data_IF_374144808071
#
_entry.id   IF_374144808071
#
_cell.length_a   1.000
_cell.length_b   1.000
_cell.length_c   1.000
_cell.angle_alpha   90.00
_cell.angle_beta   90.00
_cell.angle_gamma   90.00
#
_symmetry.space_group_name_H-M   'P 1'
#
loop_
_entity.id
_entity.type
_entity.pdbx_description
1 polymer ?
#
# COMPACT_ATOMS: atom_id res chain seq x y z
N UNK A 1 58.92 -20.29 -10.35
CA UNK A 1 58.18 -19.69 -11.15
C UNK A 1 56.52 -19.70 -11.16
N UNK A 2 55.47 -19.17 -10.90
CA UNK A 2 55.57 -17.92 -10.46
C UNK A 2 54.25 -17.53 -9.76
N UNK A 3 54.31 -17.30 -8.59
CA UNK A 3 53.27 -16.12 -7.52
C UNK A 3 52.10 -16.39 -8.09
N UNK A 4 51.83 -16.78 -6.60
CA UNK A 4 50.08 -17.01 -6.16
C UNK A 4 49.60 -15.00 -6.12
N UNK A 5 48.44 -14.89 -6.68
CA UNK A 5 47.72 -13.52 -6.28
C UNK A 5 46.77 -13.79 -5.17
N UNK A 6 46.97 -13.18 -4.09
CA UNK A 6 46.29 -13.13 -2.62
C UNK A 6 45.68 -11.46 -2.63
N UNK A 7 44.27 -12.32 -3.48
CA UNK A 7 43.20 -11.26 -3.13
C UNK A 7 41.91 -11.75 -2.58
N UNK A 8 41.94 -12.80 -2.59
CA UNK A 8 40.73 -13.57 -2.47
C UNK A 8 40.07 -13.89 -0.60
N UNK A 9 40.90 -13.05 0.10
CA UNK A 9 41.09 -13.38 1.54
C UNK A 9 41.01 -11.71 2.00
N UNK A 10 40.31 -10.55 1.48
CA UNK A 10 40.50 -9.42 2.34
C UNK A 10 39.17 -8.49 2.15
N UNK A 11 37.60 -9.24 2.00
CA UNK A 11 36.80 -8.53 1.95
C UNK A 11 36.01 -8.96 2.35
N UNK A 12 36.13 -9.73 3.80
CA UNK A 12 35.44 -10.44 4.63
C UNK A 12 35.02 -9.70 5.92
N UNK A 13 35.61 -8.22 6.21
CA UNK A 13 35.25 -7.35 7.28
C UNK A 13 35.41 -5.94 6.81
N UNK A 14 34.59 -5.13 5.85
CA UNK A 14 34.46 -4.00 5.70
C UNK A 14 33.12 -3.95 4.63
N UNK A 15 32.05 -4.05 5.30
CA UNK A 15 31.21 -2.99 4.77
C UNK A 15 30.04 -3.38 6.19
N UNK A 16 29.88 -2.66 7.14
CA UNK A 16 28.25 -2.79 7.79
C UNK A 16 28.82 -1.17 8.28
N UNK A 17 27.83 -0.55 7.80
CA UNK A 17 27.58 0.81 8.21
C UNK A 17 25.75 0.81 8.57
N UNK A 18 25.52 1.25 9.70
CA UNK A 18 23.74 1.31 8.93
C UNK A 18 23.39 2.94 8.44
N UNK A 19 24.24 3.30 8.11
CA UNK A 19 24.05 4.64 7.13
C UNK A 19 24.19 5.22 6.05
N UNK A 20 24.55 3.65 4.97
CA UNK A 20 24.05 3.75 3.37
C UNK A 20 22.33 3.47 3.79
N UNK A 21 21.79 2.88 4.42
CA UNK A 21 20.50 2.88 4.70
C UNK A 21 19.50 4.36 4.60
N UNK A 22 20.10 5.31 5.28
CA UNK A 22 18.98 5.97 5.64
C UNK A 22 19.46 7.54 4.55
N UNK A 23 20.77 7.40 3.54
CA UNK A 23 20.46 8.25 2.57
C UNK A 23 19.57 7.74 1.20
N UNK A 24 19.29 6.07 1.23
CA UNK A 24 18.37 5.52 0.33
C UNK A 24 16.74 6.06 0.82
N UNK A 25 16.57 6.57 2.12
CA UNK A 25 14.65 6.34 2.46
C UNK A 25 14.00 7.59 2.36
N UNK A 26 14.08 8.16 1.30
CA UNK A 26 13.00 9.06 0.35
C UNK A 26 12.70 8.52 -1.44
N UNK A 27 11.81 8.68 -1.54
CA UNK A 27 10.29 8.13 -1.41
C UNK A 27 10.34 6.62 -1.86
N UNK A 28 11.47 5.81 -2.11
CA UNK A 28 11.69 4.65 -1.96
C UNK A 28 11.27 3.41 -1.48
N UNK A 29 10.23 3.43 -0.54
CA UNK A 29 9.78 2.42 0.23
C UNK A 29 8.85 1.44 -0.28
N UNK A 30 8.59 1.80 -2.08
CA UNK A 30 7.90 1.09 -2.94
C UNK A 30 9.19 0.03 -3.73
N UNK A 31 9.93 1.34 -3.47
CA UNK A 31 11.68 0.52 -4.19
C UNK A 31 12.63 -0.68 -3.08
N UNK A 32 12.46 -0.27 -2.16
CA UNK A 32 12.97 -1.42 -0.92
C UNK A 32 12.20 -2.56 -1.07
N UNK A 33 11.11 -2.19 -1.34
CA UNK A 33 10.62 -3.78 -1.63
C UNK A 33 10.96 -4.73 -2.67
N UNK A 34 11.40 -3.60 -3.74
CA UNK A 34 11.63 -4.19 -4.94
C UNK A 34 14.03 -4.28 -5.41
N UNK A 35 14.48 -3.93 -4.23
CA UNK A 35 15.79 -4.06 -4.80
C UNK A 35 16.61 -5.02 -3.75
N UNK A 36 15.65 -5.76 -3.07
CA UNK A 36 16.66 -6.92 -1.82
C UNK A 36 16.15 -8.75 -2.66
N UNK A 37 16.05 -8.90 -4.07
CA UNK A 37 15.91 -9.79 -4.46
C UNK A 37 16.45 -10.98 -5.23
N UNK A 38 17.75 -10.49 -4.82
CA UNK A 38 18.85 -11.07 -5.44
C UNK A 38 19.76 -11.15 -4.37
N UNK A 39 19.68 -12.60 -3.76
CA UNK A 39 20.54 -13.57 -3.41
C UNK A 39 19.86 -14.87 -3.31
N UNK A 40 19.98 -16.13 -4.05
CA UNK A 40 20.15 -17.46 -3.65
C UNK A 40 20.58 -17.73 -2.68
N UNK A 41 19.78 -18.31 -1.24
CA UNK A 41 20.75 -18.92 -0.17
C UNK A 41 19.94 -20.11 -0.03
N UNK A 42 20.13 -21.40 0.31
CA UNK A 42 19.91 -22.38 1.16
C UNK A 42 18.50 -22.70 0.75
N UNK A 43 17.96 -24.10 0.48
CA UNK A 43 17.22 -24.64 1.31
C UNK A 43 17.63 -24.86 2.34
N UNK A 44 16.42 -24.73 3.22
CA UNK A 44 16.14 -25.42 4.87
C UNK A 44 15.08 -25.27 4.48
N UNK A 45 14.85 -27.17 5.05
CA UNK A 45 13.59 -27.90 4.79
C UNK A 45 12.64 -27.34 5.89
N UNK A 46 11.81 -26.56 5.97
CA UNK A 46 10.60 -26.59 6.56
C UNK A 46 9.53 -26.83 5.47
N UNK A 47 8.58 -27.28 5.88
CA UNK A 47 7.08 -28.20 5.00
C UNK A 47 6.60 -27.03 4.81
N UNK A 48 7.08 -26.57 3.43
CA UNK A 48 6.19 -25.38 3.00
C UNK A 48 4.61 -25.37 2.61
N UNK A 49 3.59 -25.46 4.06
CA UNK A 49 2.65 -25.72 3.88
C UNK A 49 1.90 -24.80 2.34
N UNK A 50 1.86 -25.38 1.00
CA UNK A 50 1.19 -24.48 0.00
C UNK A 50 0.42 -23.54 -0.08
N UNK A 51 0.29 -22.14 -0.73
CA UNK A 51 -0.31 -21.39 -0.46
C UNK A 51 -1.80 -22.05 -0.36
N UNK A 52 -2.88 -21.67 -0.06
CA UNK A 52 -4.15 -22.41 0.21
C UNK A 52 -4.77 -21.89 -1.53
N UNK A 53 -5.34 -22.82 -2.24
CA UNK A 53 -5.97 -22.51 -3.45
C UNK A 53 -4.90 -22.80 -4.85
N UNK A 54 -3.59 -23.15 -4.65
CA UNK A 54 -2.65 -23.13 -5.23
C UNK A 54 -3.03 -24.32 -6.88
N UNK A 55 -3.23 -24.95 -6.15
CA UNK A 55 -3.60 -25.84 -6.95
C UNK A 55 -5.31 -25.43 -8.20
N UNK A 56 -6.10 -25.04 -7.59
CA UNK A 56 -7.13 -24.18 -7.98
C UNK A 56 -6.62 -23.55 -9.62
N UNK A 57 -5.47 -22.54 -8.54
CA UNK A 57 -5.21 -21.20 -9.55
C UNK A 57 -4.16 -22.22 -10.31
N UNK A 58 -3.55 -22.90 -10.26
CA UNK A 58 -2.79 -24.21 -11.23
C UNK A 58 -3.61 -24.32 -12.72
N UNK A 59 -4.70 -24.86 -12.35
CA UNK A 59 -5.81 -25.54 -12.67
C UNK A 59 -6.38 -24.01 -13.52
N UNK A 60 -6.87 -22.87 -13.19
CA UNK A 60 -6.84 -22.24 -14.06
C UNK A 60 -6.42 -21.11 -14.86
N UNK A 61 -4.64 -21.62 -14.67
CA UNK A 61 -3.79 -21.25 -15.43
C UNK A 61 -3.96 -21.90 -16.61
N UNK A 62 -3.87 -22.88 -16.66
CA UNK A 62 -4.08 -24.01 -17.37
C UNK A 62 -5.25 -24.00 -18.48
N UNK A 63 -6.38 -23.58 -18.23
CA UNK A 63 -7.60 -23.55 -18.39
C UNK A 63 -7.59 -22.37 -19.94
N UNK A 64 -6.93 -21.32 -19.17
CA UNK A 64 -6.81 -19.79 -19.76
C UNK A 64 -5.96 -20.09 -21.00
N UNK A 65 -6.86 -20.47 -21.61
CA UNK A 65 -6.57 -19.98 -23.09
C UNK A 65 -6.25 -19.03 -23.49
N UNK A 66 -5.60 -17.75 -23.59
CA UNK A 66 -5.94 -17.09 -23.86
C UNK A 66 -6.35 -16.96 -25.77
N UNK A 67 -7.61 -16.92 -25.82
CA UNK A 67 -7.90 -16.28 -27.80
C UNK A 67 -8.07 -15.02 -27.46
N UNK A 68 -7.01 -14.49 -28.39
CA UNK A 68 -6.24 -13.02 -28.44
C UNK A 68 -7.61 -12.41 -29.89
N UNK A 69 -7.46 -13.35 -30.54
CA UNK A 69 -8.68 -12.96 -31.97
C UNK A 69 -9.85 -12.85 -31.27
N UNK A 70 -10.55 -13.44 -30.16
CA UNK A 70 -11.92 -13.42 -29.66
C UNK A 70 -12.04 -13.65 -28.40
N UNK A 71 -11.53 -12.42 -28.18
CA UNK A 71 -11.65 -12.16 -26.25
C UNK A 71 -13.10 -11.93 -25.99
N UNK A 72 -13.30 -12.90 -24.97
CA UNK A 72 -14.31 -13.00 -24.09
C UNK A 72 -14.37 -12.21 -22.55
N UNK A 73 -15.50 -11.98 -21.80
CA UNK A 73 -15.50 -11.06 -20.85
C UNK A 73 -15.07 -11.98 -19.66
N UNK A 74 -15.37 -13.53 -19.79
CA UNK A 74 -14.90 -14.21 -18.38
C UNK A 74 -13.45 -14.78 -18.42
N UNK A 75 -12.57 -14.14 -19.77
CA UNK A 75 -11.48 -14.11 -19.95
C UNK A 75 -10.64 -12.96 -18.58
N UNK A 76 -11.16 -11.67 -18.90
CA UNK A 76 -11.29 -10.16 -18.42
C UNK A 76 -11.49 -10.67 -17.45
N UNK A 77 -12.29 -11.55 -16.39
CA UNK A 77 -12.76 -11.87 -15.08
C UNK A 77 -11.48 -12.56 -14.46
N UNK A 78 -11.15 -14.14 -15.04
CA UNK A 78 -10.25 -15.07 -14.75
C UNK A 78 -8.64 -14.50 -14.92
N UNK A 79 -8.37 -13.53 -15.69
CA UNK A 79 -7.41 -12.20 -15.31
C UNK A 79 -7.47 -11.39 -14.25
N UNK A 80 -8.08 -10.84 -13.89
CA UNK A 80 -8.40 -10.02 -12.46
C UNK A 80 -8.87 -11.21 -11.31
N UNK A 81 -9.01 -12.41 -11.25
CA UNK A 81 -8.92 -13.10 -10.04
C UNK A 81 -7.49 -13.56 -10.25
N UNK A 82 -6.68 -13.96 -11.24
CA UNK A 82 -5.42 -14.45 -11.30
C UNK A 82 -4.66 -13.63 -11.22
N UNK A 83 -4.65 -11.82 -10.93
CA UNK A 83 -3.65 -11.00 -10.75
C UNK A 83 -3.79 -10.69 -9.12
N UNK A 84 -5.10 -11.00 -8.58
CA UNK A 84 -5.30 -10.53 -6.77
C UNK A 84 -4.37 -12.15 -6.91
N UNK A 85 -4.53 -13.21 -6.56
CA UNK A 85 -4.11 -14.34 -6.73
C UNK A 85 -2.13 -14.44 -6.77
N UNK A 86 -2.05 -13.75 -7.39
CA UNK A 86 -0.47 -13.42 -7.57
C UNK A 86 -0.21 -12.61 -6.28
N UNK A 87 -1.01 -11.54 -5.79
CA UNK A 87 -0.56 -10.74 -4.49
C UNK A 87 0.42 -12.05 -3.73
N UNK A 88 -0.81 -13.36 -3.42
CA UNK A 88 -0.72 -13.66 -2.52
C UNK A 88 0.36 -14.91 -2.27
N UNK A 89 1.36 -14.48 -3.58
CA UNK A 89 2.42 -14.99 -3.90
C UNK A 89 3.39 -14.91 -3.94
N UNK A 90 3.05 -13.20 -3.86
CA UNK A 90 4.40 -12.00 -3.53
C UNK A 90 5.17 -12.06 -5.29
N UNK A 91 3.92 -12.47 -6.35
CA UNK A 91 4.14 -12.32 -7.94
C UNK A 91 3.85 -11.17 -8.16
N UNK A 92 4.49 -9.93 -7.74
CA UNK A 92 3.95 -8.19 -8.43
C UNK A 92 4.03 -8.96 -9.61
N UNK A 93 5.07 -8.67 -10.17
CA UNK A 93 5.31 -8.41 -11.60
C UNK A 93 4.75 -9.43 -12.23
N UNK A 94 3.95 -10.40 -11.95
CA UNK A 94 3.30 -11.14 -12.45
C UNK A 94 1.73 -10.78 -12.37
N UNK A 95 1.62 -10.39 -11.10
CA UNK A 95 0.51 -9.33 -11.44
C UNK A 95 0.26 -8.61 -11.92
N UNK A 96 1.23 -7.83 -12.25
CA UNK A 96 0.91 -6.13 -13.22
C UNK A 96 0.80 -6.94 -15.07
N UNK A 97 1.48 -7.92 -14.94
CA UNK A 97 1.25 -8.45 -16.66
C UNK A 97 -0.16 -9.07 -16.32
N UNK A 98 -0.84 -9.57 -15.97
CA UNK A 98 -2.38 -10.08 -16.16
C UNK A 98 -2.62 -8.87 -15.77
N UNK A 99 -3.06 -7.64 -15.04
CA UNK A 99 -3.83 -6.86 -14.77
C UNK A 99 -3.67 -5.89 -15.99
N UNK A 100 -2.12 -5.75 -16.59
CA UNK A 100 -2.18 -4.85 -18.08
C UNK A 100 -2.84 -5.87 -19.08
N UNK A 101 -2.64 -7.08 -19.56
CA UNK A 101 -3.63 -8.26 -20.20
C UNK A 101 -5.29 -7.89 -19.85
N UNK A 102 -5.54 -7.98 -18.80
CA UNK A 102 -7.01 -7.87 -18.54
C UNK A 102 -8.02 -6.62 -18.72
N UNK A 103 -6.89 -5.19 -19.04
CA UNK A 103 -7.29 -3.84 -19.33
C UNK A 103 -7.22 -3.70 -20.29
N UNK A 104 -6.29 -4.30 -21.27
CA UNK A 104 -6.13 -4.35 -22.58
C UNK A 104 -7.29 -5.26 -23.56
N UNK A 105 -8.06 -6.27 -22.67
CA UNK A 105 -8.77 -7.30 -23.20
C UNK A 105 -10.07 -6.61 -22.80
N UNK A 106 -10.16 -5.65 -21.58
CA UNK A 106 -11.83 -5.05 -21.42
C UNK A 106 -11.78 -3.85 -22.30
N UNK A 107 -10.67 -3.12 -22.36
CA UNK A 107 -10.82 -2.15 -23.34
C UNK A 107 -11.09 -2.37 -24.94
N UNK A 108 -10.99 -3.54 -25.57
CA UNK A 108 -10.87 -4.28 -26.72
C UNK A 108 -12.66 -4.52 -27.01
N UNK A 109 -12.74 -5.43 -25.94
CA UNK A 109 -14.51 -5.55 -25.51
C UNK A 109 -15.02 -4.42 -25.58
N UNK A 110 -14.85 -3.29 -25.36
CA UNK A 110 -15.63 -1.71 -25.00
C UNK A 110 -16.07 -1.87 -24.21
N UNK A 111 -15.52 -2.25 -22.77
CA UNK A 111 -16.39 -2.32 -21.50
C UNK A 111 -16.09 -1.08 -20.58
N UNK A 112 -14.91 0.19 -21.43
CA UNK A 112 -14.76 1.34 -20.89
C UNK A 112 -15.87 2.14 -21.77
N UNK A 113 -16.80 1.78 -22.36
CA UNK A 113 -18.17 2.52 -22.78
C UNK A 113 -19.14 2.14 -22.71
N UNK A 114 -20.03 3.19 -22.19
CA UNK A 114 -21.56 2.95 -21.98
C UNK A 114 -22.44 2.06 -23.59
N UNK A 115 -22.85 0.76 -23.25
CA UNK A 115 -23.78 -0.09 -24.01
C UNK A 115 -25.41 0.22 -23.85
N UNK A 116 -26.06 0.66 -24.85
CA UNK A 116 -27.39 0.83 -24.54
C UNK A 116 -28.02 -0.56 -25.51
N UNK A 117 -27.48 -1.31 -26.13
CA UNK A 117 -28.02 -2.70 -27.33
C UNK A 117 -28.30 -4.21 -26.12
N UNK A 118 -28.20 -3.76 -24.60
CA UNK A 118 -27.83 -4.86 -23.93
C UNK A 118 -29.04 -4.79 -22.68
N UNK A 119 -29.15 -5.89 -22.17
CA UNK A 119 -30.21 -5.91 -20.81
C UNK A 119 -29.15 -5.06 -19.95
N UNK A 120 -30.19 -4.34 -18.78
CA UNK A 120 -29.70 -3.41 -18.04
C UNK A 120 -28.58 -4.64 -17.09
N UNK A 121 -28.83 -6.06 -16.42
CA UNK A 121 -28.05 -6.83 -15.98
C UNK A 121 -26.58 -6.86 -16.44
N UNK A 122 -26.51 -7.17 -18.11
CA UNK A 122 -25.31 -7.59 -18.47
C UNK A 122 -24.90 -5.50 -18.67
N UNK A 123 -25.28 -4.58 -18.76
CA UNK A 123 -24.97 -3.73 -18.91
C UNK A 123 -24.14 -3.42 -17.26
N UNK A 124 -24.48 -3.54 -16.13
CA UNK A 124 -23.87 -3.58 -14.89
C UNK A 124 -22.71 -4.83 -14.54
N UNK A 125 -22.85 -5.63 -14.85
CA UNK A 125 -22.17 -6.95 -14.99
C UNK A 125 -20.74 -6.21 -15.81
N UNK A 126 -20.80 -5.83 -16.76
CA UNK A 126 -19.43 -5.13 -17.82
C UNK A 126 -18.93 -3.96 -17.29
N UNK A 127 -19.92 -3.14 -16.76
CA UNK A 127 -19.55 -1.70 -15.67
C UNK A 127 -18.76 -2.50 -14.26
N UNK A 128 -19.33 -3.29 -13.61
CA UNK A 128 -18.48 -3.91 -12.76
C UNK A 128 -17.08 -4.36 -13.38
N UNK A 129 -16.81 -5.29 -14.08
CA UNK A 129 -15.99 -5.81 -14.64
C UNK A 129 -14.92 -4.73 -14.74
N UNK A 130 -14.98 -3.61 -15.53
CA UNK A 130 -14.34 -2.70 -16.01
C UNK A 130 -13.78 -1.91 -14.94
N UNK A 131 -14.58 -1.58 -13.68
CA UNK A 131 -14.01 -0.93 -12.46
C UNK A 131 -13.25 -1.85 -11.63
N UNK A 132 -13.40 -3.09 -11.76
CA UNK A 132 -12.41 -4.42 -10.87
C UNK A 132 -11.21 -3.86 -11.72
N UNK A 133 -10.95 -4.14 -12.65
CA UNK A 133 -9.71 -4.00 -13.86
C UNK A 133 -8.98 -3.15 -13.81
N UNK A 134 -10.10 -1.57 -13.31
CA UNK A 134 -9.24 -0.56 -13.66
C UNK A 134 -8.72 -0.57 -12.09
N UNK A 135 -9.41 -0.76 -10.92
CA UNK A 135 -8.60 -1.16 -9.35
C UNK A 135 -7.42 -1.78 -9.99
N UNK A 136 -7.88 -3.38 -10.46
CA UNK A 136 -6.14 -3.98 -10.58
C UNK A 136 -5.17 -3.78 -11.33
N UNK A 137 -5.55 -2.54 -12.24
CA UNK A 137 -4.07 -2.07 -12.83
C UNK A 137 -3.06 -0.66 -12.27
N UNK A 138 -4.60 0.23 -11.45
CA UNK A 138 -4.04 0.57 -10.13
C UNK A 138 -2.87 0.32 -9.16
N UNK A 139 -3.39 -0.83 -8.87
CA UNK A 139 -3.01 -1.69 -7.39
C UNK A 139 -1.78 -1.88 -7.59
N UNK A 140 -1.91 -2.77 -9.22
CA UNK A 140 -0.36 -3.58 -9.79
C UNK A 140 0.53 -2.53 -9.94
N UNK A 141 0.19 -1.11 -10.51
CA UNK A 141 0.77 -0.23 -11.02
C UNK A 141 1.39 0.46 -9.63
N UNK A 142 0.75 1.13 -8.96
CA UNK A 142 1.47 1.83 -7.73
C UNK A 142 2.18 1.04 -7.03
N UNK A 143 2.17 -0.30 -6.62
CA UNK A 143 2.90 -0.97 -5.90
C UNK A 143 4.31 -1.14 -6.96
N UNK A 144 4.64 -0.73 -8.00
CA UNK A 144 5.56 -0.89 -9.08
C UNK A 144 6.31 0.35 -9.26
N UNK A 145 5.74 1.25 -8.68
CA UNK A 145 5.86 2.97 -9.17
C UNK A 145 5.91 3.10 -10.55
N UNK A 146 4.90 2.22 -11.05
CA UNK A 146 4.73 2.49 -12.38
C UNK A 146 3.40 3.39 -12.53
N UNK A 147 3.24 4.28 -13.77
CA UNK A 147 1.80 5.29 -14.01
C UNK A 147 0.66 4.26 -14.46
N UNK A 148 -0.81 3.82 -14.27
CA UNK A 148 -1.30 3.34 -14.43
C UNK A 148 -1.64 3.45 -15.78
N UNK A 149 -2.01 2.78 -16.99
CA UNK A 149 -2.44 2.76 -18.09
C UNK A 149 -3.82 3.46 -18.58
N UNK A 150 -5.50 3.21 -17.31
CA UNK A 150 -6.39 3.83 -17.28
C UNK A 150 -6.24 5.13 -17.10
N UNK A 151 -6.32 6.41 -18.39
CA UNK A 151 -6.15 8.12 -17.70
C UNK A 151 -7.78 7.74 -16.91
N UNK A 152 -7.40 8.57 -16.08
CA UNK A 152 -8.51 9.01 -14.96
C UNK A 152 -9.41 9.72 -15.71
N UNK A 153 -9.19 10.77 -16.76
CA UNK A 153 -9.88 11.54 -17.19
C UNK A 153 -11.44 11.74 -17.42
N UNK A 154 -12.06 10.93 -18.07
CA UNK A 154 -13.36 10.40 -18.56
C UNK A 154 -13.90 9.74 -17.67
N UNK A 155 -14.86 9.75 -16.42
CA UNK A 155 -15.87 8.51 -16.24
C UNK A 155 -17.12 8.20 -17.05
N UNK A 156 -16.58 7.95 -18.25
CA UNK A 156 -17.94 7.66 -19.59
C UNK A 156 -18.76 6.22 -19.05
N UNK A 157 -18.76 5.57 -18.06
CA UNK A 157 -19.09 4.32 -18.03
C UNK A 157 -20.04 4.64 -16.84
N UNK A 158 -19.96 5.30 -15.89
CA UNK A 158 -20.73 5.83 -14.34
C UNK A 158 -20.12 4.75 -13.82
N UNK A 159 -20.44 4.72 -12.33
CA UNK A 159 -20.29 4.35 -11.37
C UNK A 159 -21.27 2.78 -11.14
N UNK A 160 -20.82 1.94 -10.41
CA UNK A 160 -21.56 0.92 -10.39
C UNK A 160 -22.99 1.21 -9.55
N UNK A 161 -24.13 0.91 -10.17
CA UNK A 161 -25.59 1.36 -9.68
C UNK A 161 -26.51 -0.12 -9.81
N UNK A 162 -27.33 -0.48 -8.98
CA UNK A 162 -28.41 -1.11 -9.01
C UNK A 162 -30.18 -1.27 -8.70
N UNK A 163 -29.98 0.60 -9.41
CA UNK A 163 -31.48 1.50 -8.65
C UNK A 163 -32.42 0.70 -9.73
N UNK A 164 -31.56 0.33 -11.30
CA UNK A 164 -32.84 0.29 -12.52
C UNK A 164 -32.72 -1.22 -12.70
N UNK A 165 -32.01 -2.02 -11.93
CA UNK A 165 -32.43 -3.36 -11.78
C UNK A 165 -33.49 -4.02 -11.35
N UNK A 166 -34.01 -5.31 -12.28
CA UNK A 166 -35.21 -5.86 -11.23
C UNK A 166 -34.55 -6.19 -9.78
N UNK A 167 -35.76 -6.68 -8.92
CA UNK A 167 -34.91 -7.43 -8.11
C UNK A 167 -34.06 -8.43 -7.67
N UNK A 168 -34.23 -9.64 -8.58
CA UNK A 168 -33.85 -10.77 -9.07
C UNK A 168 -32.53 -10.65 -9.49
N UNK A 169 -32.33 -9.73 -10.42
CA UNK A 169 -31.02 -9.27 -11.11
C UNK A 169 -30.03 -8.68 -10.26
N UNK A 170 -30.75 -7.49 -9.38
CA UNK A 170 -29.64 -7.33 -8.42
C UNK A 170 -29.52 -8.17 -7.15
N UNK A 171 -30.46 -9.39 -6.87
CA UNK A 171 -29.65 -10.33 -5.88
C UNK A 171 -28.30 -10.83 -6.60
N UNK A 172 -28.24 -10.81 -7.61
CA UNK A 172 -26.93 -11.32 -8.61
C UNK A 172 -25.41 -10.53 -8.11
N UNK A 173 -25.59 -9.26 -7.86
CA UNK A 173 -24.54 -8.41 -7.65
C UNK A 173 -24.30 -7.88 -6.21
N UNK A 174 -23.50 -7.58 -5.57
CA UNK A 174 -22.92 -6.88 -4.74
C UNK A 174 -23.45 -5.68 -4.48
N UNK A 175 -23.57 -4.97 -3.30
CA UNK A 175 -23.90 -3.44 -3.43
C UNK A 175 -23.25 -2.70 -3.75
N UNK A 176 -23.52 -1.85 -4.46
CA UNK A 176 -22.81 -1.15 -5.59
C UNK A 176 -21.47 -0.06 -4.45
N UNK A 177 -21.99 0.10 -3.71
CA UNK A 177 -21.21 1.01 -2.78
C UNK A 177 -19.56 0.76 -2.52
N UNK A 178 -19.87 -0.61 -2.33
CA UNK A 178 -18.11 -1.20 -2.07
C UNK A 178 -17.42 -1.12 -3.28
N UNK A 179 -17.66 -1.22 -4.21
CA UNK A 179 -17.12 -1.31 -5.23
C UNK A 179 -16.75 0.51 -5.82
N UNK A 180 -17.47 0.93 -5.70
CA UNK A 180 -17.45 2.66 -5.83
C UNK A 180 -16.43 3.12 -4.84
N UNK A 181 -16.81 2.75 -3.99
CA UNK A 181 -15.79 3.26 -2.75
C UNK A 181 -14.29 2.49 -2.79
N UNK A 182 -14.01 1.26 -3.63
CA UNK A 182 -12.73 0.78 -4.14
C UNK A 182 -12.35 1.61 -4.90
N UNK A 183 -12.98 2.15 -6.10
CA UNK A 183 -12.53 2.92 -7.44
C UNK A 183 -12.34 4.24 -6.55
N UNK A 184 -12.39 4.52 -5.98
CA UNK A 184 -12.27 5.93 -5.35
C UNK A 184 -11.05 5.97 -4.56
N UNK A 185 -11.14 5.04 -3.65
CA UNK A 185 -9.86 4.65 -2.87
C UNK A 185 -8.69 4.31 -3.76
N UNK A 186 -8.54 3.95 -4.87
CA UNK A 186 -7.77 3.73 -5.28
C UNK A 186 -7.05 4.59 -6.28
N UNK A 187 -7.74 5.61 -7.03
CA UNK A 187 -7.43 6.96 -7.52
C UNK A 187 -7.25 8.03 -6.42
N UNK A 188 -7.59 7.63 -5.15
CA UNK A 188 -6.77 8.89 -4.05
C UNK A 188 -5.35 8.40 -3.68
N UNK A 189 -5.39 7.12 -3.40
CA UNK A 189 -4.26 6.23 -3.51
C UNK A 189 -3.35 6.68 -4.65
N UNK A 190 -3.73 6.56 -5.99
CA UNK A 190 -2.83 6.84 -6.26
C UNK A 190 -2.37 8.30 -6.73
N UNK A 191 -2.86 9.25 -7.16
CA UNK A 191 -2.79 10.61 -6.66
C UNK A 191 -1.98 10.96 -5.29
N UNK A 192 -2.29 10.55 -4.27
CA UNK A 192 -1.13 10.89 -3.19
C UNK A 192 0.18 9.67 -3.82
N UNK A 193 0.39 9.12 -4.49
CA UNK A 193 1.74 8.25 -4.73
C UNK A 193 2.53 9.46 -5.71
N UNK A 194 1.60 9.81 -6.38
CA UNK A 194 2.16 10.79 -7.47
C UNK A 194 2.56 12.17 -6.91
N UNK A 195 1.71 12.59 -6.04
CA UNK A 195 2.23 14.12 -4.81
C UNK A 195 3.34 14.05 -3.93
N UNK A 196 3.25 12.81 -3.41
CA UNK A 196 4.16 12.30 -2.70
C UNK A 196 5.77 12.42 -3.41
N UNK A 197 5.71 11.78 -4.36
CA UNK A 197 6.91 11.33 -5.44
C UNK A 197 7.57 13.28 -5.54
N UNK A 198 6.49 13.98 -5.92
CA UNK A 198 7.04 15.58 -6.36
C UNK A 198 6.98 16.41 -4.93
N UNK A 199 7.05 15.32 -3.56
CA UNK A 199 7.18 16.41 -1.91
C UNK A 199 8.81 16.54 -2.12
N UNK A 200 9.04 18.08 -2.20
CA UNK A 200 10.64 18.46 -1.33
C UNK A 200 10.82 19.12 0.00
N UNK A 201 11.00 18.56 0.63
CA UNK A 201 11.03 18.63 2.32
C UNK A 201 12.28 19.78 2.47
N UNK A 202 11.61 20.73 1.80
CA UNK A 202 12.60 22.59 1.79
C UNK A 202 11.56 23.17 2.14
N UNK A 203 9.98 23.31 1.87
CA UNK A 203 9.05 24.30 2.01
C UNK A 203 8.12 24.04 2.60
N UNK A 204 7.78 24.16 3.95
CA UNK A 204 6.18 23.49 4.74
C UNK A 204 5.13 24.44 3.95
N UNK A 205 5.57 25.73 3.06
CA UNK A 205 3.94 25.99 2.82
C UNK A 205 3.58 25.33 1.54
N UNK A 206 4.35 24.71 0.61
CA UNK A 206 4.55 23.69 -0.58
C UNK A 206 4.13 22.44 -0.03
N UNK A 207 4.42 21.69 0.96
CA UNK A 207 4.38 20.53 1.69
C UNK A 207 2.94 20.63 2.17
N UNK A 208 2.36 21.51 2.74
CA UNK A 208 1.03 21.22 3.16
C UNK A 208 0.42 21.48 1.67
N UNK A 209 0.54 22.80 0.78
CA UNK A 209 -0.67 22.93 -0.37
C UNK A 209 -0.75 21.45 -1.02
N UNK A 210 0.36 20.93 -1.15
CA UNK A 210 0.49 19.04 -1.71
C UNK A 210 -0.54 18.07 -0.59
N UNK A 211 -0.37 17.81 0.35
CA UNK A 211 -0.75 17.21 1.43
C UNK A 211 -2.48 17.64 1.43
N UNK A 212 -2.59 18.86 1.91
CA UNK A 212 -4.22 19.25 2.30
C UNK A 212 -5.37 18.97 1.21
N UNK A 213 -5.02 18.63 0.16
CA UNK A 213 -6.27 18.40 -1.14
C UNK A 213 -6.67 17.08 -1.09
N UNK A 214 -5.35 16.11 -0.44
CA UNK A 214 -5.37 14.43 -0.20
C UNK A 214 -5.95 14.00 1.15
N UNK A 215 -5.50 15.50 1.97
CA UNK A 215 -6.41 14.54 3.35
C UNK A 215 -8.23 15.23 3.11
N UNK A 216 -8.41 16.38 2.64
CA UNK A 216 -10.07 16.51 2.07
C UNK A 216 -10.34 15.75 1.08
N UNK A 217 -9.71 14.96 0.07
CA UNK A 217 -10.40 13.76 -0.50
C UNK A 217 -10.52 12.71 0.28
N UNK A 218 -10.08 12.15 0.78
CA UNK A 218 -9.68 11.38 2.37
C UNK A 218 -11.17 11.66 2.76
N UNK A 219 -10.98 12.52 3.65
CA UNK A 219 -12.22 12.67 4.37
C UNK A 219 -13.90 13.03 3.53
N UNK A 220 -13.92 12.86 2.47
CA UNK A 220 -14.86 13.26 1.94
C UNK A 220 -15.37 11.80 1.20
N UNK A 221 -14.43 10.82 0.72
CA UNK A 221 -15.12 9.55 0.55
C UNK A 221 -15.22 8.96 2.03
N UNK A 222 -14.95 9.05 3.31
CA UNK A 222 -15.14 8.89 4.58
C UNK A 222 -16.85 9.24 4.68
N UNK A 223 -17.32 10.33 4.60
CA UNK A 223 -18.31 11.05 4.43
C UNK A 223 -19.28 10.25 3.86
N UNK A 224 -18.65 9.61 2.60
CA UNK A 224 -19.63 8.73 1.59
C UNK A 224 -19.57 7.60 2.33
N UNK A 225 -18.77 6.81 2.00
CA UNK A 225 -18.64 5.95 3.00
C UNK A 225 -19.32 5.67 4.55
N UNK A 226 -20.49 5.28 4.48
CA UNK A 226 -21.06 5.75 5.85
C UNK A 226 -20.32 4.17 6.66
N UNK A 227 -20.42 2.80 6.56
CA UNK A 227 -20.17 1.71 7.19
C UNK A 227 -19.55 1.94 8.40
N UNK A 228 -19.37 1.24 9.25
CA UNK A 228 -18.29 1.58 10.54
C UNK A 228 -18.24 -0.31 10.57
N UNK A 229 -17.30 0.23 11.40
CA UNK A 229 -16.88 -1.45 12.16
C UNK A 229 -16.81 -0.96 13.92
N UNK A 230 -17.75 -1.57 14.97
CA UNK A 230 -17.46 -1.65 16.01
C UNK A 230 -16.78 -2.98 16.66
N UNK A 231 -16.48 -2.46 18.37
CA UNK A 231 -15.48 -3.08 18.67
C UNK A 231 -16.10 -3.04 20.35
N UNK A 232 -15.43 -4.15 20.38
CA UNK A 232 -15.82 -5.00 22.44
C UNK A 232 -14.85 -4.31 23.46
N UNK A 233 -14.80 -4.30 24.33
CA UNK A 233 -13.74 -3.46 25.10
C UNK A 233 -12.80 -4.41 24.87
N UNK A 234 -12.65 -5.51 24.94
CA UNK A 234 -11.36 -6.86 24.71
C UNK A 234 -10.68 -6.80 22.53
N UNK A 235 -11.36 -5.46 22.13
CA UNK A 235 -10.64 -5.36 21.15
C UNK A 235 -11.43 -6.28 20.22
N UNK A 236 -12.67 -6.99 20.05
CA UNK A 236 -12.90 -8.00 18.96
C UNK A 236 -14.07 -7.17 18.53
N UNK A 237 -14.78 -7.83 17.39
CA UNK A 237 -15.64 -7.33 16.63
C UNK A 237 -17.04 -7.16 17.66
N UNK A 238 -17.68 -6.58 17.48
CA UNK A 238 -19.03 -6.25 18.01
C UNK A 238 -19.69 -7.64 17.34
N UNK A 239 -20.88 -8.31 18.20
CA UNK A 239 -21.65 -9.31 17.68
C UNK A 239 -22.71 -8.80 16.54
N UNK A 240 -23.04 -7.27 16.32
CA UNK A 240 -23.69 -6.36 15.38
C UNK A 240 -22.57 -6.96 13.87
N UNK A 241 -21.27 -6.24 14.76
CA UNK A 241 -19.93 -6.41 13.14
C UNK A 241 -19.94 -7.62 12.48
N UNK A 242 -20.10 -8.73 13.81
CA UNK A 242 -20.10 -10.26 13.19
C UNK A 242 -20.98 -10.93 12.14
N UNK A 243 -22.20 -10.08 12.48
CA UNK A 243 -23.54 -10.91 11.75
C UNK A 243 -23.65 -10.15 10.03
N UNK A 244 -22.86 -9.15 9.92
CA UNK A 244 -23.08 -7.96 8.79
C UNK A 244 -22.13 -9.31 7.47
N UNK A 245 -23.46 -9.14 6.66
CA UNK A 245 -22.17 -10.26 5.45
C UNK A 245 -21.34 -9.79 4.85
N UNK A 246 -21.03 -8.29 4.53
CA UNK A 246 -20.33 -7.09 3.88
C UNK A 246 -18.77 -6.85 5.09
N UNK A 247 -18.84 -7.73 6.27
CA UNK A 247 -18.06 -7.14 7.39
C UNK A 247 -16.38 -6.97 7.04
N UNK A 248 -15.93 -8.27 6.14
CA UNK A 248 -14.67 -8.43 5.98
C UNK A 248 -14.48 -7.35 4.58
N UNK A 249 -15.28 -6.82 3.57
CA UNK A 249 -15.07 -5.59 2.36
C UNK A 249 -15.11 -4.58 3.29
N UNK A 250 -15.82 -4.50 4.26
CA UNK A 250 -15.86 -3.14 4.83
C UNK A 250 -14.62 -3.03 5.66
N UNK A 251 -14.26 -4.03 6.58
CA UNK A 251 -12.62 -3.93 6.83
C UNK A 251 -11.18 -3.59 6.38
N UNK A 252 -11.71 -4.72 4.49
CA UNK A 252 -10.50 -4.50 3.89
C UNK A 252 -10.60 -2.65 3.45
N UNK A 253 -11.60 -2.36 3.23
CA UNK A 253 -11.50 -0.79 2.42
C UNK A 253 -11.11 -0.18 4.06
N UNK A 254 -11.40 -0.05 4.61
CA UNK A 254 -11.28 0.68 6.31
C UNK A 254 -9.76 0.85 6.09
N UNK A 255 -8.75 -0.33 5.95
CA UNK A 255 -7.93 -0.82 5.62
C UNK A 255 -7.15 -0.15 5.01
N UNK A 256 -7.44 0.16 3.43
CA UNK A 256 -7.14 0.37 2.41
C UNK A 256 -7.17 2.68 2.74
N UNK A 257 -8.16 2.62 3.63
CA UNK A 257 -8.58 4.39 3.69
C UNK A 257 -7.31 4.49 4.69
N UNK A 258 -7.06 3.65 5.86
CA UNK A 258 -6.20 4.31 6.83
C UNK A 258 -4.46 4.25 5.95
N UNK A 259 -4.51 3.08 5.38
CA UNK A 259 -3.02 3.09 4.71
C UNK A 259 -2.51 4.17 4.03
N UNK A 260 -3.88 5.10 2.80
CA UNK A 260 -4.14 5.72 2.21
C UNK A 260 -3.26 7.42 3.34
N UNK A 261 -4.09 7.50 4.20
CA UNK A 261 -3.58 8.50 4.86
C UNK A 261 -1.85 7.88 5.83
N UNK A 262 -1.77 7.01 6.35
CA UNK A 262 -0.26 6.50 6.41
C UNK A 262 1.01 6.92 5.50
N UNK A 263 0.32 6.49 3.79
CA UNK A 263 1.20 6.89 2.76
C UNK A 263 1.44 8.36 2.58
N UNK A 264 0.47 9.32 3.09
CA UNK A 264 0.72 10.97 2.93
C UNK A 264 1.13 11.29 3.84
N UNK A 265 1.18 10.75 5.46
CA UNK A 265 1.46 11.31 6.40
C UNK A 265 3.01 11.05 6.87
N UNK A 266 2.93 9.20 6.55
CA UNK A 266 4.41 9.09 7.12
C UNK A 266 5.82 9.69 6.69
N UNK A 267 5.87 10.67 5.51
CA UNK A 267 7.19 11.48 5.06
C UNK A 267 7.10 12.44 5.64
N UNK A 268 6.61 12.70 6.61
CA UNK A 268 6.87 13.97 7.85
C UNK A 268 7.18 13.59 8.81
N UNK A 269 6.88 11.87 9.94
CA UNK A 269 7.34 11.53 10.45
C UNK A 269 8.70 11.07 10.40
N UNK A 270 8.96 10.86 9.15
CA UNK A 270 10.75 10.37 8.73
C UNK A 270 11.28 11.62 8.72
N UNK A 271 10.87 12.55 8.05
CA UNK A 271 11.40 14.06 7.98
C UNK A 271 11.78 14.41 9.33
N UNK A 272 11.33 14.28 10.31
CA UNK A 272 11.18 14.60 11.57
C UNK A 272 12.21 14.04 12.37
N UNK A 273 12.15 12.85 12.32
CA UNK A 273 13.09 11.69 12.77
C UNK A 273 14.74 11.57 12.35
N UNK A 274 14.68 12.17 10.74
CA UNK A 274 16.40 12.60 10.14
C UNK A 274 16.70 13.87 11.04
N UNK A 275 15.88 15.15 11.17
CA UNK A 275 16.22 16.05 11.67
C UNK A 275 16.90 15.49 13.13
N UNK A 276 16.31 15.23 13.94
CA UNK A 276 16.47 14.62 15.16
C UNK A 276 18.25 13.87 15.30
N UNK A 277 17.76 13.00 14.25
CA UNK A 277 18.97 11.90 14.14
C UNK A 277 20.38 13.36 13.82
N UNK A 278 20.26 13.48 12.74
CA UNK A 278 21.54 14.82 12.18
C UNK A 278 21.45 15.89 13.14
N UNK A 279 20.66 16.04 14.03
CA UNK A 279 20.76 17.91 15.24
C UNK A 279 20.84 18.85 14.40
N UNK A 280 19.64 18.54 12.90
CA UNK A 280 18.91 19.65 12.30
C UNK A 280 18.47 20.49 13.09
N UNK A 281 18.68 21.73 13.02
CA UNK A 281 17.93 22.84 13.39
C UNK A 281 15.94 22.82 12.85
N UNK A 282 15.20 22.46 13.65
CA UNK A 282 13.79 22.04 12.53
C UNK A 282 13.82 22.99 11.75
N UNK A 283 13.32 22.93 10.30
CA UNK A 283 12.73 23.34 9.61
C UNK A 283 11.41 24.39 10.02
N UNK A 284 11.20 25.60 9.71
CA UNK A 284 9.63 26.48 10.25
C UNK A 284 8.63 25.39 10.16
N UNK A 285 8.11 25.20 11.35
CA UNK A 285 7.15 23.79 11.81
C UNK A 285 5.77 24.29 10.73
N UNK A 286 5.76 23.11 9.94
CA UNK A 286 4.51 22.85 9.55
C UNK A 286 3.22 23.39 10.35
N UNK A 287 2.24 24.54 9.95
CA UNK A 287 0.98 24.58 10.97
C UNK A 287 0.30 23.54 10.93
N UNK A 288 -0.21 23.27 12.19
CA UNK A 288 -0.63 21.89 12.26
C UNK A 288 0.48 20.43 12.59
N UNK A 289 1.43 20.50 12.13
CA UNK A 289 2.07 19.27 12.07
C UNK A 289 1.88 18.38 13.40
N UNK A 290 1.72 18.91 14.65
CA UNK A 290 1.44 17.78 15.92
C UNK A 290 0.13 17.23 15.31
N UNK A 291 -0.79 17.66 14.88
CA UNK A 291 -2.41 17.11 14.45
C UNK A 291 -2.03 16.63 13.13
N UNK A 292 -0.91 16.74 12.23
CA UNK A 292 -1.36 15.76 11.17
C UNK A 292 -0.09 14.02 11.65
N UNK A 293 0.40 14.41 12.00
CA UNK A 293 1.67 13.35 13.50
C UNK A 293 0.42 12.61 13.89
N UNK A 294 -0.48 13.19 14.87
CA UNK A 294 -1.38 12.30 15.60
C UNK A 294 -2.26 11.78 14.56
N UNK A 295 -3.01 12.51 13.59
CA UNK A 295 -3.65 11.34 12.02
C UNK A 295 -3.33 10.51 11.78
N UNK A 296 -1.74 10.71 11.24
CA UNK A 296 -0.95 9.34 10.76
C UNK A 296 -0.69 8.16 12.06
N UNK A 297 -0.45 8.43 13.67
CA UNK A 297 -1.13 7.80 14.53
C UNK A 297 -1.77 7.32 14.55
N UNK A 298 -3.11 7.74 14.17
CA UNK A 298 -4.86 7.35 14.26
C UNK A 298 -5.07 6.24 13.53
N UNK A 299 -4.47 6.57 12.37
CA UNK A 299 -4.74 5.78 11.12
C UNK A 299 -4.12 4.33 11.23
N UNK A 300 -2.88 4.10 11.90
CA UNK A 300 -1.66 3.67 12.29
C UNK A 300 -2.81 2.60 13.13
N UNK A 301 -3.57 2.90 14.42
CA UNK A 301 -4.05 2.16 15.37
C UNK A 301 -4.96 1.43 14.68
N UNK A 302 -6.38 2.31 13.73
CA UNK A 302 -7.36 2.03 13.49
C UNK A 302 -7.20 0.94 12.57
N UNK A 303 -5.84 0.60 11.68
CA UNK A 303 -5.40 -0.65 11.34
C UNK A 303 -4.90 -1.77 12.52
N UNK A 304 -4.02 -1.61 12.89
CA UNK A 304 -4.27 -2.50 14.32
C UNK A 304 -5.22 -3.44 14.93
N UNK A 305 -6.51 -2.29 15.23
CA UNK A 305 -7.52 -2.80 16.37
C UNK A 305 -7.98 -3.52 14.91
N UNK A 306 -8.33 -2.82 13.80
CA UNK A 306 -9.01 -4.20 12.40
C UNK A 306 -8.40 -5.50 12.27
N UNK A 307 -6.80 -5.14 12.31
CA UNK A 307 -5.82 -6.86 11.92
C UNK A 307 -6.60 -7.37 13.47
N UNK A 308 -6.38 -7.16 14.53
CA UNK A 308 -6.77 -7.62 15.83
C UNK A 308 -7.66 -8.53 15.72
N UNK A 309 -9.10 -8.09 15.71
CA UNK A 309 -9.92 -8.09 15.41
C UNK A 309 -10.74 -9.23 14.39
N UNK A 310 -9.98 -8.89 12.90
CA UNK A 310 -9.92 -10.00 12.10
C UNK A 310 -9.19 -11.49 12.30
N UNK A 311 -7.84 -11.08 12.81
CA UNK A 311 -7.40 -12.38 13.67
C UNK A 311 -7.76 -13.50 14.45
N UNK A 312 -8.64 -12.76 15.57
CA UNK A 312 -9.83 -13.23 16.57
C UNK A 312 -10.83 -14.21 16.05
N UNK A 313 -11.20 -13.54 14.97
CA UNK A 313 -12.39 -14.33 14.53
C UNK A 313 -12.20 -15.10 12.96
N UNK A 314 -10.81 -15.35 13.02
CA UNK A 314 -10.33 -16.25 11.86
C UNK A 314 -10.34 -15.77 10.42
N UNK A 315 -10.93 -14.26 10.66
CA UNK A 315 -11.08 -14.10 8.82
C UNK A 315 -10.14 -13.35 8.67
N UNK A 316 -9.03 -13.40 8.83
CA UNK A 316 -7.74 -12.73 8.41
C UNK A 316 -6.99 -13.46 7.20
N UNK A 317 -6.94 -12.89 6.10
CA UNK A 317 -6.00 -13.73 5.07
C UNK A 317 -4.61 -13.65 5.56
N UNK A 318 -4.35 -14.85 6.09
CA UNK A 318 -2.88 -15.08 6.56
C UNK A 318 -1.88 -15.39 5.29
N UNK A 319 -2.36 -15.61 4.15
CA UNK A 319 -1.79 -15.86 2.86
C UNK A 319 -1.48 -14.09 2.11
N UNK A 320 -2.59 -13.10 2.43
CA UNK A 320 -2.60 -12.19 1.85
C UNK A 320 -1.14 -10.98 1.79
N UNK A 321 -0.59 -10.60 0.56
CA UNK A 321 0.18 -9.46 0.44
C UNK A 321 -0.31 -8.18 1.49
N UNK A 322 -1.16 -7.46 0.89
CA UNK A 322 -1.80 -6.68 1.43
C UNK A 322 -1.95 -6.83 2.86
N UNK A 323 -2.64 -7.80 3.67
CA UNK A 323 -2.57 -7.65 5.47
C UNK A 323 -1.26 -7.51 5.87
N UNK A 324 -0.24 -8.35 4.94
CA UNK A 324 1.14 -8.19 6.08
C UNK A 324 1.87 -6.82 5.76
N UNK A 325 1.29 -6.13 4.43
CA UNK A 325 1.47 -4.89 4.20
C UNK A 325 1.11 -3.38 5.03
N UNK A 326 -0.31 -3.84 5.57
CA UNK A 326 -1.23 -2.94 6.15
C UNK A 326 -0.47 -3.09 7.81
N UNK A 327 -0.15 -4.67 8.22
CA UNK A 327 0.40 -4.78 9.37
C UNK A 327 1.40 -4.13 9.45
N UNK A 328 2.69 -4.06 8.78
CA UNK A 328 4.00 -3.77 8.77
C UNK A 328 3.86 -2.35 8.34
N UNK A 329 3.02 -1.49 8.22
CA UNK A 329 3.36 -0.39 7.62
C UNK A 329 2.60 0.27 9.06
N UNK A 330 1.93 0.02 9.57
CA UNK A 330 1.11 0.25 10.80
C UNK A 330 2.13 0.44 12.09
N UNK A 331 2.45 -0.55 12.53
CA UNK A 331 3.87 -1.39 13.25
C UNK A 331 4.86 -0.22 13.10
N UNK A 332 5.50 0.10 12.17
CA UNK A 332 6.39 1.29 11.49
C UNK A 332 6.22 2.40 12.48
N UNK A 333 4.82 2.92 12.13
CA UNK A 333 4.53 4.24 12.49
C UNK A 333 4.43 3.72 14.02
N UNK A 334 3.74 3.29 15.01
CA UNK A 334 4.50 2.91 16.29
C UNK A 334 5.50 3.24 16.72
N UNK A 335 6.69 2.32 16.20
CA UNK A 335 7.93 2.52 16.27
C UNK A 335 8.12 3.98 16.56
N UNK A 336 8.59 4.69 15.11
CA UNK A 336 8.88 5.81 15.04
C UNK A 336 8.21 6.68 15.57
N UNK A 337 6.99 6.99 16.25
CA UNK A 337 6.02 7.69 17.22
C UNK A 337 6.40 7.39 18.16
N UNK A 338 7.10 6.28 18.68
CA UNK A 338 7.08 6.33 20.19
C UNK A 338 8.81 6.80 20.23
N UNK A 339 9.30 6.80 19.59
CA UNK A 339 10.85 7.56 19.66
C UNK A 339 10.61 9.18 19.46
N UNK A 340 9.71 9.47 18.80
CA UNK A 340 9.40 11.17 18.44
C UNK A 340 8.88 11.77 19.75
N UNK A 341 8.35 11.05 20.11
CA UNK A 341 7.70 11.37 21.32
C UNK A 341 8.70 11.43 23.10
N UNK A 342 8.94 10.25 22.70
CA UNK A 342 10.41 9.99 23.74
C UNK A 342 11.24 11.38 23.75
N UNK A 343 11.91 12.06 22.50
CA UNK A 343 12.77 13.14 21.96
C UNK A 343 12.00 14.09 22.21
N UNK A 344 10.54 14.20 21.73
CA UNK A 344 9.97 15.82 21.55
C UNK A 344 8.08 15.29 21.94
N UNK A 345 8.23 15.96 23.40
CA UNK A 345 6.73 15.51 23.91
C UNK A 345 5.72 16.26 23.29
N UNK A 346 5.84 17.11 22.50
CA UNK A 346 4.87 18.02 21.92
C UNK A 346 4.84 17.67 20.15
N UNK A 347 5.70 16.66 19.60
CA UNK A 347 5.62 16.05 18.55
C UNK A 347 3.82 15.50 18.51
N UNK A 348 3.25 15.31 18.91
CA UNK A 348 1.70 14.89 19.11
C UNK A 348 0.94 15.69 19.87
N UNK A 349 -0.23 15.66 19.41
CA UNK A 349 -1.62 16.55 20.20
C UNK A 349 -2.28 15.82 21.16
N UNK A 350 -2.30 14.09 20.86
CA UNK A 350 -2.47 12.97 22.08
C UNK A 350 -1.95 12.08 21.96
N UNK A 351 -1.27 11.69 23.44
CA UNK A 351 -0.87 10.07 23.71
C UNK A 351 -2.08 9.42 23.50
N UNK A 352 -1.50 8.43 22.72
CA UNK A 352 -3.04 6.77 22.73
C UNK A 352 -2.41 5.81 23.63
N UNK A 353 -3.55 5.65 24.37
CA UNK A 353 -3.15 4.27 25.21
C UNK A 353 -4.15 3.51 24.85
N UNK A 354 -3.70 2.06 25.23
CA UNK A 354 -3.93 0.93 24.82
C UNK A 354 -4.17 0.60 22.92
N UNK A 355 -2.74 0.44 22.57
CA UNK A 355 -2.92 -0.43 21.20
C UNK A 355 -2.53 -1.61 21.17
N UNK A 356 -3.39 -2.38 20.23
CA UNK A 356 -2.74 -4.16 20.41
C UNK A 356 -1.58 -4.00 19.26
N UNK A 357 -0.44 -3.47 19.66
CA UNK A 357 1.11 -3.32 18.94
C UNK A 357 1.01 -5.10 19.08
N UNK A 358 1.67 -5.71 20.19
CA UNK A 358 2.08 -6.82 20.77
C UNK A 358 1.78 -8.24 19.67
N UNK A 359 0.19 -7.64 19.66
CA UNK A 359 -0.97 -8.96 19.81
C UNK A 359 -0.79 -8.82 18.38
N UNK A 360 -0.87 -7.98 17.25
CA UNK A 360 -0.66 -7.50 15.78
C UNK A 360 1.25 -7.88 15.65
N UNK A 361 2.58 -7.86 16.18
CA UNK A 361 3.31 -7.84 15.78
C UNK A 361 3.64 -9.21 15.74
N UNK A 362 2.71 -10.49 16.75
CA UNK A 362 2.85 -11.86 16.87
C UNK A 362 2.39 -12.29 15.49
N UNK A 363 0.85 -11.74 15.24
CA UNK A 363 -0.15 -12.12 13.73
C UNK A 363 1.40 -12.16 12.55
N UNK A 364 2.19 -11.12 12.59
CA UNK A 364 2.90 -10.87 11.40
C UNK A 364 3.99 -12.02 11.60
N UNK A 365 4.58 -12.33 12.96
CA UNK A 365 5.27 -13.23 12.81
C UNK A 365 5.02 -15.14 12.18
N UNK A 366 3.22 -15.04 12.61
CA UNK A 366 2.41 -16.17 12.58
C UNK A 366 1.96 -16.30 10.70
N UNK A 367 2.19 -15.15 10.29
CA UNK A 367 1.80 -15.08 9.11
C UNK A 367 3.38 -15.54 8.64
N UNK A 368 4.10 -14.83 8.58
CA UNK A 368 5.32 -15.39 8.20
C UNK A 368 5.85 -17.02 8.56
N UNK A 369 5.10 -17.58 9.57
CA UNK A 369 5.20 -18.80 9.92
C UNK A 369 4.68 -19.70 8.97
N UNK A 370 3.90 -19.50 8.70
CA UNK A 370 2.60 -20.24 7.97
C UNK A 370 3.27 -20.50 6.27
N UNK A 371 4.21 -19.05 5.83
CA UNK A 371 4.82 -19.12 4.66
C UNK A 371 4.46 -18.13 4.19
N UNK A 372 3.92 -17.01 4.45
CA UNK A 372 3.65 -15.91 3.80
C UNK A 372 5.20 -15.12 3.23
N UNK A 373 5.38 -14.70 2.24
CA UNK A 373 6.39 -14.44 1.42
C UNK A 373 6.81 -13.06 2.00
N UNK A 374 5.92 -11.93 1.40
CA UNK A 374 6.33 -10.87 2.15
C UNK A 374 6.01 -10.47 3.85
N UNK A 375 5.14 -11.29 4.52
CA UNK A 375 4.89 -11.28 5.44
C UNK A 375 6.95 -11.60 6.57
N UNK A 376 7.55 -12.55 5.72
CA UNK A 376 9.14 -12.95 6.17
C UNK A 376 9.85 -12.10 5.60
N UNK A 377 9.62 -10.91 4.50
CA UNK A 377 10.81 -9.91 4.28
C UNK A 377 10.38 -8.98 5.71
N UNK A 378 8.52 -8.87 5.66
CA UNK A 378 8.11 -7.34 6.75
C UNK A 378 8.36 -7.90 8.18
N UNK A 379 8.64 -9.21 8.41
CA UNK A 379 9.39 -9.39 10.26
C UNK A 379 10.63 -9.16 10.21
N UNK A 380 10.99 -9.59 8.98
CA UNK A 380 12.72 -8.61 9.19
C UNK A 380 12.83 -7.41 9.30
N UNK A 381 12.27 -6.95 8.39
CA UNK A 381 12.30 -5.25 8.40
C UNK A 381 11.98 -4.27 9.71
N UNK A 382 10.44 -4.99 10.22
CA UNK A 382 10.25 -4.07 11.58
C UNK A 382 11.41 -4.98 12.55
N UNK A 383 11.77 -5.92 12.50
CA UNK A 383 12.75 -5.93 13.46
C UNK A 383 14.14 -4.90 13.38
N UNK A 384 14.69 -5.18 12.29
CA UNK A 384 15.39 -4.24 12.08
C UNK A 384 15.56 -3.40 12.94
N UNK A 385 14.35 -2.44 12.40
CA UNK A 385 13.44 -0.99 12.93
C UNK A 385 13.34 -0.94 14.53
N UNK A 386 12.76 -1.81 14.79
CA UNK A 386 12.80 -1.87 16.29
C UNK A 386 13.91 -2.17 16.89
N UNK A 387 15.23 -2.70 16.58
CA UNK A 387 16.93 -3.25 16.90
C UNK A 387 17.63 -1.78 16.93
N UNK A 388 17.49 -0.72 15.57
CA UNK A 388 17.84 0.41 15.68
C UNK A 388 17.13 1.63 16.86
N UNK A 389 16.16 1.64 17.33
CA UNK A 389 15.24 2.52 18.56
C UNK A 389 16.17 1.85 19.59
N UNK A 390 15.91 1.07 20.11
CA UNK A 390 16.57 0.37 21.39
C UNK A 390 18.17 0.34 21.67
N UNK A 391 19.36 0.18 20.55
CA UNK A 391 20.23 0.47 20.69
C UNK A 391 20.86 2.47 20.60
N UNK A 392 19.99 2.88 20.27
CA UNK A 392 20.39 4.51 20.20
C UNK A 392 20.99 4.85 21.84
N UNK A 393 21.85 5.01 22.14
CA UNK A 393 21.67 5.67 23.55
C UNK A 393 21.46 6.89 24.06
N UNK A 394 21.17 7.67 24.73
CA UNK A 394 20.63 8.80 24.85
C UNK A 394 21.87 10.15 25.24
N UNK A 395 22.97 9.66 24.78
CA UNK A 395 23.97 10.62 24.88
C UNK A 395 25.09 10.01 24.06
N UNK A 396 25.73 10.11 22.98
CA UNK A 396 27.04 10.25 22.26
C UNK A 396 26.87 11.08 20.85
N UNK A 397 27.12 11.96 20.28
CA UNK A 397 27.46 12.66 19.63
C UNK A 397 28.19 11.89 18.08
N UNK A 398 28.32 11.23 17.20
CA UNK A 398 28.73 10.49 15.98
C UNK A 398 29.10 11.79 14.98
N UNK A 399 30.22 12.11 14.69
CA UNK A 399 31.37 13.13 13.66
C UNK A 399 31.70 11.92 12.83
N UNK A 400 32.03 10.86 13.00
CA UNK A 400 33.11 10.09 12.71
C UNK A 400 32.39 8.88 11.91
N UNK A 401 31.97 9.22 10.54
CA UNK A 401 31.52 8.10 9.43
C UNK A 401 30.89 9.07 8.46
N UNK A 402 30.47 10.49 8.58
CA UNK A 402 29.78 10.92 7.80
C UNK A 402 31.21 12.11 6.86
N UNK A 403 31.71 11.72 5.66
CA UNK A 403 32.50 12.12 4.79
C UNK A 403 32.09 11.81 4.00
N UNK A 404 31.35 11.03 3.24
CA UNK A 404 30.86 10.69 1.65
C UNK A 404 29.63 11.59 1.44
N UNK A 405 28.91 12.48 2.01
CA UNK A 405 27.77 13.11 2.00
C UNK A 405 27.60 14.16 1.25
N UNK A 406 29.06 14.75 0.32
CA UNK A 406 29.55 15.86 -0.31
C UNK A 406 28.47 15.87 -1.36
N UNK A 407 28.19 14.88 -2.08
CA UNK A 407 27.71 14.86 -3.30
C UNK A 407 25.86 14.72 -3.48
N UNK A 408 25.43 15.25 -3.07
CA UNK A 408 23.71 14.99 -3.65
C UNK A 408 23.78 16.67 -3.69
N UNK A 409 23.35 17.04 -5.22
CA UNK A 409 22.34 16.73 -6.06
C UNK A 409 22.93 16.63 -7.76
N UNK A 410 23.15 15.22 -7.95
CA UNK A 410 23.08 14.84 -9.34
C UNK A 410 22.78 13.45 -10.00
N UNK A 411 21.88 12.95 -8.89
CA UNK A 411 21.39 11.67 -9.52
C UNK A 411 19.44 11.53 -9.59
N UNK A 412 19.37 12.97 -9.84
CA UNK A 412 18.08 12.88 -10.24
C UNK A 412 17.82 14.24 -11.25
N UNK A 413 18.60 13.65 -12.46
CA UNK A 413 18.32 14.69 -13.78
C UNK A 413 16.69 13.98 -14.40
N UNK A 414 15.64 14.83 -14.43
CA UNK A 414 15.02 14.38 -14.73
C UNK A 414 14.69 14.81 -16.11
N UNK A 415 15.65 15.93 -16.52
CA UNK A 415 15.67 16.15 -18.15
C UNK A 415 15.82 15.49 -19.61
N UNK A 416 15.86 13.91 -19.50
CA UNK A 416 16.20 12.58 -20.44
C UNK A 416 14.53 12.59 -21.24
N UNK A 417 13.74 13.05 -20.69
CA UNK A 417 12.05 12.64 -21.36
C UNK A 417 11.75 14.31 -21.45
N UNK A 418 11.88 15.09 -22.54
CA UNK A 418 10.37 16.17 -22.55
C UNK A 418 9.62 15.57 -23.02
N UNK A 419 8.54 16.35 -22.16
CA UNK A 419 7.50 16.33 -23.06
C UNK A 419 6.62 17.93 -22.00
N UNK A 420 6.11 18.81 -22.74
CA UNK A 420 5.56 19.89 -22.43
C UNK A 420 4.04 19.57 -21.41
N UNK A 421 3.47 19.45 -20.61
CA UNK A 421 2.63 19.14 -19.75
C UNK A 421 1.60 20.69 -19.63
N UNK A 422 0.87 20.57 -20.59
CA UNK A 422 -0.53 21.67 -20.46
C UNK A 422 -0.89 21.81 -19.16
N UNK A 423 -1.40 23.14 -19.03
CA UNK A 423 -1.39 23.66 -17.54
C UNK A 423 -3.19 23.50 -17.62
N UNK A 424 -3.69 22.61 -17.84
CA UNK A 424 -5.32 23.21 -17.26
C UNK A 424 -5.95 21.52 -16.40
N UNK A 425 -5.80 22.21 -15.63
CA UNK A 425 -6.54 20.99 -14.29
C UNK A 425 -7.77 21.27 -14.26
N UNK A 426 -8.88 20.57 -14.64
CA UNK A 426 -10.23 21.40 -14.33
C UNK A 426 -10.64 21.06 -12.92
N UNK A 427 -10.74 22.01 -11.98
CA UNK A 427 -11.90 22.18 -11.07
C UNK A 427 -12.44 20.58 -10.69
N UNK A 428 -12.31 20.51 -8.98
CA UNK A 428 -13.00 19.22 -8.66
C UNK A 428 -14.70 19.86 -8.58
N UNK A 429 -14.79 18.93 -9.19
CA UNK A 429 -16.57 19.30 -9.30
C UNK A 429 -16.66 17.22 -9.59
N UNK A 430 -17.73 17.00 -8.33
CA UNK A 430 -18.11 15.81 -8.40
C UNK A 430 -19.95 15.67 -8.65
N UNK A 431 -20.12 15.88 -10.31
CA UNK A 431 -21.74 15.91 -10.18
C UNK A 431 -22.04 14.08 -10.77
#
# INVERSE_FOLDING_TARGET
MEIANPRCLSNFHRTHTPFTFWASLSPSWDLIIIGFSTDGCATTNFEQVPPRGIELFKQGLLLLRPSYEEPTIEQVEALNLMTFYCYSLNRRKTAYAYAGMALRLAMLLGLSRPQTKMSLREQEHRKRIWWTTVCMDIMTCTELSLTPAAAFDEDSVGFPDNSELSVRDAEEFSDPQYLTAQVKLCRIKYQILKKISELRFGNAVEAQALIEPCIHALKNWRLEFSPTLEFTEEGEFSDETLTLPPMRTIASLLLRYNQCLILLLRPLLLKQLYDIIHEQVALEPLNDLASLNTQCLQAATNNTKIQFALSKCHKIAKFGFWESLHIFSSLTVYVISGFLMEKRATSFTSAQTNVPYTPVRNLLGEMARVGNAASKDHERMIQDIEDLFRETPSHTGLTEGIEDLGHWPECVNVESMGFDVDETLSSFGWS
#
